data_IF_369009055508
#
_entry.id   IF_369009055508
#
_cell.length_a   1.000
_cell.length_b   1.000
_cell.length_c   1.000
_cell.angle_alpha   90.00
_cell.angle_beta   90.00
_cell.angle_gamma   90.00
#
_symmetry.space_group_name_H-M   'P 1'
#
loop_
_entity.id
_entity.type
_entity.pdbx_description
1 polymer ?
#
# COMPACT_ATOMS: atom_id res chain seq x y z
N UNK A 1 35.33 -14.54 -6.88
CA UNK A 1 35.57 -12.44 -6.70
C UNK A 1 34.08 -11.84 -6.57
N UNK A 2 33.53 -11.80 -5.67
CA UNK A 2 32.28 -11.54 -5.11
C UNK A 2 32.04 -10.17 -4.45
N UNK A 3 32.67 -9.38 -6.08
CA UNK A 3 32.37 -7.70 -5.15
C UNK A 3 32.06 -7.01 -6.07
N UNK A 4 30.96 -6.24 -5.77
CA UNK A 4 30.27 -5.34 -6.49
C UNK A 4 31.00 -4.24 -6.95
N UNK A 5 31.12 -2.78 -7.87
CA UNK A 5 31.05 -1.80 -8.12
C UNK A 5 29.89 -1.08 -7.78
N UNK A 6 29.91 0.18 -6.68
CA UNK A 6 28.69 0.64 -5.95
C UNK A 6 29.14 2.13 -5.90
N UNK A 7 28.27 2.93 -7.05
CA UNK A 7 28.04 4.51 -6.69
C UNK A 7 27.44 4.83 -5.62
N UNK A 8 27.80 5.50 -4.60
CA UNK A 8 27.25 5.75 -3.57
C UNK A 8 27.32 7.21 -2.80
N UNK A 9 27.35 8.07 -4.13
CA UNK A 9 27.86 9.48 -3.53
C UNK A 9 28.95 10.20 -2.90
N UNK A 10 30.16 9.30 -3.20
CA UNK A 10 31.18 9.30 -2.40
C UNK A 10 32.40 9.98 -4.19
N UNK A 11 33.13 10.31 -3.84
CA UNK A 11 34.04 10.77 -5.38
C UNK A 11 34.61 9.87 -5.78
N UNK A 12 34.65 8.92 -5.11
CA UNK A 12 35.20 7.28 -6.51
C UNK A 12 34.06 6.24 -6.34
N UNK A 13 33.42 5.59 -7.04
CA UNK A 13 32.57 4.18 -6.90
C UNK A 13 33.70 3.15 -5.98
N UNK A 14 32.71 2.64 -4.67
CA UNK A 14 33.40 1.97 -3.74
C UNK A 14 33.67 0.49 -4.42
N UNK A 15 34.16 -0.64 -4.01
CA UNK A 15 34.19 -2.52 -4.04
C UNK A 15 33.78 -2.74 -3.19
N UNK A 16 32.68 -3.25 -2.59
CA UNK A 16 32.27 -3.96 -1.67
C UNK A 16 32.16 -5.33 -2.17
N UNK A 17 32.12 -6.32 -0.85
CA UNK A 17 32.09 -8.08 -0.70
C UNK A 17 30.30 -8.20 -0.73
N UNK A 18 29.73 -8.70 -1.56
CA UNK A 18 28.29 -9.30 -1.19
C UNK A 18 28.28 -10.08 0.02
N UNK A 19 27.29 -9.61 0.97
CA UNK A 19 27.26 -10.49 2.00
C UNK A 19 26.87 -12.01 1.73
N UNK A 20 27.40 -12.75 2.81
CA UNK A 20 26.97 -14.12 2.68
C UNK A 20 25.05 -14.29 2.85
N UNK A 21 24.30 -14.73 2.05
CA UNK A 21 22.95 -14.78 2.20
C UNK A 21 22.44 -13.70 1.20
N UNK A 22 23.07 -12.71 0.73
CA UNK A 22 22.24 -12.01 -0.31
C UNK A 22 22.09 -12.33 -1.39
N UNK A 23 21.72 -11.98 -2.31
CA UNK A 23 21.56 -11.94 -3.49
C UNK A 23 22.43 -11.00 -4.36
N UNK A 24 23.22 -11.58 -5.26
CA UNK A 24 24.35 -10.75 -5.96
C UNK A 24 23.58 -9.63 -6.68
N UNK A 25 23.68 -8.21 -6.13
CA UNK A 25 23.08 -7.16 -7.26
C UNK A 25 23.48 -7.26 -8.40
N UNK A 26 22.39 -6.92 -9.62
CA UNK A 26 22.17 -6.60 -10.83
C UNK A 26 23.34 -5.38 -11.39
N UNK A 27 23.42 -4.82 -12.35
CA UNK A 27 23.89 -3.61 -12.88
C UNK A 27 22.73 -2.75 -13.18
N UNK A 28 22.83 -1.70 -12.38
CA UNK A 28 22.21 -0.83 -12.45
C UNK A 28 21.31 -0.61 -11.05
N UNK A 29 21.15 -2.07 -10.54
CA UNK A 29 19.89 -1.80 -9.11
C UNK A 29 20.58 -1.23 -8.19
N UNK A 30 19.09 -0.50 -7.75
CA UNK A 30 19.93 0.48 -6.64
C UNK A 30 20.04 -0.06 -5.31
N UNK A 31 20.53 -0.49 -4.76
CA UNK A 31 21.27 -1.08 -3.27
C UNK A 31 21.29 -0.27 -2.02
N UNK A 32 21.42 -0.51 -0.84
CA UNK A 32 21.53 -0.64 0.44
C UNK A 32 23.20 -0.42 0.85
N UNK A 33 23.22 0.85 1.05
CA UNK A 33 24.61 0.72 1.90
C UNK A 33 24.79 1.57 3.08
N UNK A 34 25.68 0.80 4.09
CA UNK A 34 25.43 1.61 5.30
C UNK A 34 27.07 2.27 5.39
N UNK A 35 27.82 3.30 5.70
CA UNK A 35 28.63 4.14 4.94
C UNK A 35 29.26 4.60 6.95
N UNK A 36 29.92 4.13 7.44
CA UNK A 36 30.56 4.06 8.57
C UNK A 36 31.51 5.39 8.91
N UNK A 37 32.31 5.42 7.64
CA UNK A 37 33.47 6.61 8.16
C UNK A 37 33.65 6.66 6.25
N UNK A 38 33.87 8.01 6.41
CA UNK A 38 34.21 8.99 5.07
C UNK A 38 35.74 9.14 5.00
N UNK A 39 36.27 9.34 5.68
CA UNK A 39 38.07 9.28 5.95
C UNK A 39 38.70 8.65 6.77
N UNK A 40 39.01 7.09 6.55
CA UNK A 40 39.23 6.57 5.28
C UNK A 40 37.71 5.91 5.03
N UNK A 41 37.27 5.74 3.80
CA UNK A 41 35.83 5.27 3.61
C UNK A 41 35.32 3.88 3.93
N UNK A 42 34.74 4.00 4.90
CA UNK A 42 34.16 2.35 5.28
C UNK A 42 32.36 2.26 4.94
N UNK A 43 32.38 1.45 4.07
CA UNK A 43 31.06 0.94 3.94
C UNK A 43 30.46 -0.65 3.51
N UNK A 44 29.38 -0.67 3.61
CA UNK A 44 28.87 -2.11 3.11
C UNK A 44 27.76 -2.22 2.44
N UNK A 45 27.53 -3.23 1.89
CA UNK A 45 26.47 -3.41 1.25
C UNK A 45 24.85 -3.99 2.31
N UNK A 46 24.40 -3.58 2.62
CA UNK A 46 22.95 -3.87 3.55
C UNK A 46 22.00 -4.30 2.99
N UNK A 47 21.10 -5.32 3.23
CA UNK A 47 19.53 -5.61 2.78
C UNK A 47 18.63 -5.31 3.09
N UNK A 48 18.94 -3.61 4.15
CA UNK A 48 17.71 -3.11 4.13
C UNK A 48 17.13 -1.90 3.19
N UNK A 49 15.55 -2.32 3.53
CA UNK A 49 14.56 -1.72 2.11
C UNK A 49 15.42 -0.55 1.98
N UNK A 50 15.58 -0.03 0.49
CA UNK A 50 15.65 1.16 0.08
C UNK A 50 14.58 2.33 1.05
N UNK A 51 15.00 3.64 1.61
CA UNK A 51 13.87 4.43 2.02
C UNK A 51 12.90 5.39 0.61
N UNK A 52 11.86 5.55 1.05
CA UNK A 52 11.09 5.94 0.29
C UNK A 52 10.02 4.73 -0.48
N UNK A 53 9.43 5.37 -1.51
CA UNK A 53 8.34 4.68 -2.43
C UNK A 53 9.14 3.96 -3.71
N UNK A 54 8.33 2.88 -3.39
CA UNK A 54 8.92 2.16 -4.85
C UNK A 54 7.97 2.25 -6.09
N UNK A 55 7.85 2.72 -7.18
CA UNK A 55 6.51 2.85 -7.89
C UNK A 55 6.30 1.84 -8.62
N UNK A 56 5.31 1.07 -9.01
CA UNK A 56 5.26 -0.14 -10.12
C UNK A 56 3.76 0.49 -11.14
N UNK A 57 3.76 -0.14 -12.01
CA UNK A 57 2.92 -0.44 -12.92
C UNK A 57 1.99 -1.66 -12.73
N UNK A 58 1.03 -1.96 -11.69
CA UNK A 58 -0.01 -2.75 -11.60
C UNK A 58 -1.02 -3.01 -11.88
N UNK A 59 -1.63 -4.25 -12.08
CA UNK A 59 -3.69 -3.94 -12.18
C UNK A 59 -3.64 -4.14 -10.41
N UNK A 60 -5.40 -3.03 -10.27
CA UNK A 60 -5.52 -3.27 -9.08
C UNK A 60 -5.74 -4.65 -8.28
N UNK A 61 -5.61 -5.40 -9.19
CA UNK A 61 -6.27 -6.96 -8.23
C UNK A 61 -5.22 -7.69 -7.69
N UNK A 62 -3.71 -7.16 -8.55
CA UNK A 62 -2.51 -8.16 -8.31
C UNK A 62 -1.80 -7.11 -7.06
N UNK A 63 -2.53 -5.77 -6.95
CA UNK A 63 -1.59 -5.10 -5.57
C UNK A 63 -2.45 -5.57 -4.11
N UNK A 64 -3.43 -5.83 -4.60
CA UNK A 64 -4.80 -6.59 -3.14
C UNK A 64 -4.47 -7.72 -2.84
N UNK A 65 -3.98 -8.48 -3.96
CA UNK A 65 -3.28 -10.19 -3.52
C UNK A 65 -2.15 -10.00 -2.71
N UNK A 66 -1.44 -8.80 -2.95
CA UNK A 66 -0.20 -9.10 -2.24
C UNK A 66 -0.11 -9.63 -0.57
N UNK A 67 1.30 -10.21 -0.51
CA UNK A 67 1.48 -11.02 0.85
C UNK A 67 1.32 -10.30 1.53
N UNK A 68 1.79 -8.85 1.61
CA UNK A 68 1.93 -7.77 2.11
C UNK A 68 1.00 -6.44 2.03
N UNK A 69 -0.09 -6.67 1.76
CA UNK A 69 -1.50 -5.91 1.27
C UNK A 69 -1.87 -5.17 2.89
N UNK A 70 -1.52 -6.41 3.73
CA UNK A 70 -2.27 -5.74 4.62
C UNK A 70 -3.76 -5.47 4.48
N UNK A 71 -4.43 -4.28 5.65
CA UNK A 71 -6.26 -3.98 5.15
C UNK A 71 -5.76 -3.33 4.26
N UNK A 72 -6.84 -3.91 3.21
CA UNK A 72 -7.26 -3.16 1.95
C UNK A 72 -8.36 -2.59 1.73
N UNK A 73 -8.58 -1.02 1.57
CA UNK A 73 -9.17 -0.21 2.09
C UNK A 73 -8.77 0.53 0.57
N UNK A 74 -10.76 0.93 0.17
CA UNK A 74 -11.15 1.46 -1.00
C UNK A 74 -11.41 2.41 -0.60
N UNK A 75 -10.99 3.88 -1.26
CA UNK A 75 -11.24 5.30 -0.77
C UNK A 75 -12.44 5.84 -1.73
N UNK A 76 -13.93 5.83 -1.20
CA UNK A 76 -15.05 6.37 -1.96
C UNK A 76 -15.94 6.94 -1.28
N UNK A 77 -16.44 8.09 -1.60
CA UNK A 77 -18.04 8.73 -2.01
C UNK A 77 -18.91 7.99 -1.30
N UNK A 78 -19.13 6.94 -1.80
CA UNK A 78 -20.13 5.70 -1.26
C UNK A 78 -19.46 4.62 -0.18
N UNK A 79 -18.63 5.05 -0.18
CA UNK A 79 -18.01 4.09 1.29
C UNK A 79 -18.52 4.38 2.48
N UNK A 80 -18.36 4.28 3.70
CA UNK A 80 -18.53 4.15 4.72
C UNK A 80 -18.00 5.57 5.26
N UNK A 81 -18.95 6.64 5.86
CA UNK A 81 -18.46 8.02 6.22
C UNK A 81 -17.29 7.59 8.06
N UNK A 82 -15.84 8.23 7.45
CA UNK A 82 -14.91 8.41 8.54
C UNK A 82 -15.29 8.95 9.64
N UNK A 83 -16.07 8.67 10.75
CA UNK A 83 -16.22 9.31 11.95
C UNK A 83 -14.84 9.43 13.04
N UNK A 84 -14.96 10.86 13.60
CA UNK A 84 -14.09 10.96 14.94
C UNK A 84 -14.49 9.54 16.02
N UNK A 85 -15.59 9.06 16.08
CA UNK A 85 -15.84 7.62 16.83
C UNK A 85 -15.00 6.44 15.72
N UNK A 86 -14.75 6.28 14.97
CA UNK A 86 -14.61 5.00 14.54
C UNK A 86 -13.17 5.04 13.81
N UNK A 87 -12.74 6.02 13.94
CA UNK A 87 -11.08 6.80 13.38
C UNK A 87 -9.66 5.81 14.11
N UNK A 88 -9.98 5.74 15.58
CA UNK A 88 -9.19 4.85 16.78
C UNK A 88 -9.40 3.68 16.36
N UNK A 89 -10.48 3.10 15.54
CA UNK A 89 -10.47 1.31 15.37
C UNK A 89 -10.01 1.28 14.37
N UNK A 90 -10.16 2.05 12.79
CA UNK A 90 -9.50 2.16 11.96
C UNK A 90 -8.29 2.17 11.78
N UNK A 91 -7.49 3.53 12.74
CA UNK A 91 -6.03 3.63 12.98
C UNK A 91 -4.94 2.75 13.76
N UNK A 92 -5.71 1.85 14.28
CA UNK A 92 -5.45 0.46 15.25
C UNK A 92 -5.46 -0.68 14.23
N UNK A 93 -6.27 -0.98 13.32
CA UNK A 93 -6.35 -2.15 11.62
C UNK A 93 -5.01 -1.86 10.77
N UNK A 94 -4.99 -0.58 10.33
CA UNK A 94 -3.91 -0.16 9.58
C UNK A 94 -2.13 -0.20 10.20
N UNK A 95 -2.09 -0.41 11.68
CA UNK A 95 -0.84 -0.14 11.90
C UNK A 95 -0.06 -1.93 11.30
N UNK A 96 -0.27 -2.47 11.02
CA UNK A 96 0.71 -3.57 10.68
C UNK A 96 0.98 -4.10 9.22
N UNK A 97 -0.23 -2.92 8.47
CA UNK A 97 0.33 -2.55 6.73
C UNK A 97 -1.26 -2.47 6.27
N UNK A 98 -1.24 -1.17 5.42
CA UNK A 98 -2.36 -1.10 4.31
C UNK A 98 -2.07 -0.49 2.83
N UNK A 99 -2.27 -1.33 2.25
CA UNK A 99 -2.85 -0.89 0.89
C UNK A 99 -4.46 0.12 0.60
N UNK A 100 -4.37 1.41 0.10
CA UNK A 100 -5.22 1.84 -0.03
C UNK A 100 -5.12 1.91 -2.11
N UNK A 101 -6.46 1.80 -2.16
CA UNK A 101 -7.19 2.28 -3.42
C UNK A 101 -7.94 3.76 -3.86
N UNK A 102 -6.91 4.15 -4.74
CA UNK A 102 -8.09 5.45 -5.22
C UNK A 102 -8.67 5.51 -6.53
N UNK A 103 -9.82 6.02 -6.96
CA UNK A 103 -10.52 5.99 -8.00
C UNK A 103 -9.93 7.17 -8.95
N UNK A 104 -10.15 6.96 -10.51
CA UNK A 104 -10.03 8.29 -10.78
C UNK A 104 -11.18 9.61 -10.58
N UNK A 105 -10.62 10.84 -11.11
CA UNK A 105 -11.90 11.91 -10.36
C UNK A 105 -13.15 11.93 -11.38
N UNK A 106 -13.50 11.71 -12.49
CA UNK A 106 -14.15 11.49 -13.54
C UNK A 106 -14.64 9.89 -13.10
N UNK A 107 -14.05 9.01 -12.74
CA UNK A 107 -14.31 6.85 -12.52
C UNK A 107 -14.17 7.15 -11.25
N UNK A 108 -14.76 7.15 -10.10
CA UNK A 108 -14.15 6.29 -9.09
C UNK A 108 -14.56 4.73 -9.22
N UNK A 109 -13.99 3.94 -7.99
CA UNK A 109 -13.49 3.05 -7.78
C UNK A 109 -14.48 1.81 -8.23
N UNK A 110 -16.32 2.69 -8.23
CA UNK A 110 -17.35 1.25 -7.94
C UNK A 110 -17.55 1.35 -9.56
N UNK A 111 -17.51 3.10 -10.16
CA UNK A 111 -17.42 2.50 -11.65
C UNK A 111 -16.13 1.97 -12.45
N UNK A 112 -15.42 2.09 -12.07
CA UNK A 112 -14.02 1.12 -12.28
C UNK A 112 -14.20 -0.18 -12.48
N UNK A 113 -14.77 -0.56 -11.39
CA UNK A 113 -14.93 -2.46 -11.17
C UNK A 113 -16.48 -2.52 -11.55
N UNK A 114 -17.39 -1.63 -11.97
CA UNK A 114 -18.80 -2.32 -12.48
C UNK A 114 -19.52 -2.43 -11.52
N UNK A 115 -19.32 -1.98 -10.01
CA UNK A 115 -20.30 -2.34 -8.69
C UNK A 115 -20.99 -1.06 -8.52
N UNK A 116 -22.36 -1.41 -8.28
CA UNK A 116 -23.70 -0.34 -8.00
C UNK A 116 -23.11 0.26 -6.69
N UNK A 117 -23.35 1.80 -6.58
CA UNK A 117 -22.80 2.43 -5.52
C UNK A 117 -24.09 1.89 -4.34
N UNK A 118 -24.93 1.21 -4.49
CA UNK A 118 -25.57 0.34 -3.31
C UNK A 118 -25.17 -0.75 -2.85
N UNK A 119 -24.35 -1.70 -3.30
CA UNK A 119 -23.11 -2.92 -3.01
C UNK A 119 -22.05 -2.00 -2.30
N UNK A 120 -22.16 -1.24 -2.08
CA UNK A 120 -20.46 -0.72 -1.58
C UNK A 120 -21.23 0.05 -0.54
N UNK A 121 -22.39 0.70 -0.59
CA UNK A 121 -22.97 0.70 1.18
C UNK A 121 -23.11 0.09 2.05
N UNK A 122 -23.86 -1.34 1.28
CA UNK A 122 -24.31 -2.13 1.95
C UNK A 122 -22.75 -3.28 2.78
N UNK A 123 -21.38 -3.21 1.57
CA UNK A 123 -20.31 -3.61 2.11
C UNK A 123 -20.02 -2.53 3.19
N UNK A 124 -19.93 -1.37 3.24
CA UNK A 124 -19.50 -0.67 4.39
C UNK A 124 -20.56 -0.66 5.11
N UNK A 125 -21.51 -1.00 5.84
CA UNK A 125 -22.45 -1.19 6.68
C UNK A 125 -22.36 -2.63 7.36
N UNK A 126 -21.55 -3.17 7.14
CA UNK A 126 -21.33 -4.52 7.84
C UNK A 126 -20.05 -4.27 8.91
N UNK A 127 -20.21 -3.99 9.87
CA UNK A 127 -19.19 -3.98 11.21
C UNK A 127 -18.34 -4.81 10.92
N UNK A 128 -17.29 -4.32 11.10
CA UNK A 128 -15.73 -4.63 11.26
C UNK A 128 -15.16 -5.87 10.33
N UNK A 129 -14.41 -6.18 10.07
CA UNK A 129 -13.56 -7.16 8.73
C UNK A 129 -14.30 -8.76 9.65
N UNK A 130 -14.64 -9.47 8.56
CA UNK A 130 -15.14 -10.19 8.60
C UNK A 130 -13.45 -11.39 8.53
N UNK A 131 -12.95 -11.27 9.76
CA UNK A 131 -11.66 -12.42 9.48
C UNK A 131 -12.69 -13.97 9.15
N UNK A 132 -11.65 -13.67 7.83
CA UNK A 132 -12.06 -14.84 7.36
C UNK A 132 -11.47 -16.38 8.09
N UNK A 133 -12.55 -16.94 8.77
CA UNK A 133 -12.39 -17.96 9.39
C UNK A 133 -11.84 -19.14 8.43
N UNK A 134 -10.43 -19.30 8.62
CA UNK A 134 -9.71 -20.43 7.69
C UNK A 134 -10.24 -21.62 7.67
N UNK A 135 -11.54 -22.09 7.64
CA UNK A 135 -12.21 -23.43 8.20
C UNK A 135 -13.47 -23.15 7.77
N UNK A 136 -13.84 -23.40 5.92
CA UNK A 136 -15.14 -23.97 5.12
C UNK A 136 -14.79 -24.39 3.89
N UNK A 137 -14.45 -25.89 3.84
CA UNK A 137 -14.75 -26.40 2.38
C UNK A 137 -16.31 -26.38 2.33
N UNK A 138 -16.17 -25.34 1.26
CA UNK A 138 -17.55 -25.58 0.34
C UNK A 138 -16.74 -24.83 -1.21
N UNK A 139 -17.11 -25.27 -1.97
CA UNK A 139 -17.10 -25.48 -3.31
C UNK A 139 -16.45 -23.57 -4.16
N UNK A 140 -16.02 -23.92 -4.63
CA UNK A 140 -15.58 -22.97 -5.74
C UNK A 140 -16.40 -21.80 -6.46
N UNK A 141 -16.74 -21.10 -5.63
CA UNK A 141 -17.62 -19.90 -6.37
C UNK A 141 -16.48 -18.68 -6.91
N UNK A 142 -16.75 -18.57 -7.69
CA UNK A 142 -15.98 -17.70 -8.71
C UNK A 142 -15.69 -16.30 -8.22
N UNK A 143 -14.35 -16.45 -8.02
CA UNK A 143 -13.02 -14.98 -7.33
C UNK A 143 -13.56 -13.93 -8.14
N UNK A 144 -14.68 -13.62 -8.43
CA UNK A 144 -14.97 -12.44 -9.72
C UNK A 144 -15.77 -11.65 -9.00
N UNK A 145 -16.28 -11.46 -8.09
CA UNK A 145 -17.01 -10.39 -6.91
C UNK A 145 -16.01 -9.64 -6.83
N UNK A 146 -16.09 -8.13 -7.67
CA UNK A 146 -14.96 -6.85 -7.05
C UNK A 146 -15.18 -6.22 -5.85
N UNK A 147 -15.90 -6.32 -5.30
CA UNK A 147 -16.42 -6.69 -3.59
C UNK A 147 -15.03 -6.99 -2.82
N UNK A 148 -15.01 -8.26 -3.05
CA UNK A 148 -14.67 -9.49 -2.15
C UNK A 148 -13.26 -9.01 -2.35
N UNK A 149 -12.44 -7.99 -2.79
CA UNK A 149 -11.25 -7.64 -2.55
C UNK A 149 -10.76 -6.40 -1.62
N UNK A 150 -11.63 -6.09 -0.80
CA UNK A 150 -11.10 -4.85 -0.04
C UNK A 150 -11.81 -5.29 1.33
N UNK A 151 -11.02 -4.85 2.12
CA UNK A 151 -11.78 -5.33 3.76
C UNK A 151 -12.79 -4.13 4.15
N UNK A 152 -12.44 -2.77 3.66
CA UNK A 152 -13.29 -1.53 3.85
C UNK A 152 -13.37 -0.77 2.62
N UNK A 153 -14.65 -0.31 2.11
CA UNK A 153 -14.77 0.89 1.56
C UNK A 153 -15.07 2.43 2.71
N UNK A 154 -14.09 3.34 2.75
CA UNK A 154 -14.13 4.40 3.23
C UNK A 154 -14.76 5.92 2.67
N UNK A 155 -15.38 6.58 3.22
CA UNK A 155 -15.55 7.60 2.97
C UNK A 155 -14.83 8.88 4.00
N UNK A 156 -13.30 9.20 3.08
CA UNK A 156 -12.74 10.05 4.40
C UNK A 156 -12.61 11.65 4.35
N UNK A 157 -13.20 11.68 3.52
CA UNK A 157 -13.98 13.11 3.16
C UNK A 157 -15.61 13.75 3.12
N UNK A 158 -16.27 13.48 4.11
CA UNK A 158 -17.30 13.52 4.47
C UNK A 158 -17.60 14.72 4.50
N UNK A 159 -19.32 15.03 3.81
CA UNK A 159 -19.40 16.29 3.23
C UNK A 159 -18.70 17.20 2.49
N UNK A 160 -18.17 16.80 1.23
CA UNK A 160 -17.25 17.63 0.65
C UNK A 160 -17.95 18.74 -0.15
N UNK A 161 -17.36 19.68 -0.15
CA UNK A 161 -18.13 20.94 -0.28
C UNK A 161 -18.24 21.23 -1.95
N UNK A 162 -17.17 20.21 -2.69
CA UNK A 162 -17.49 19.96 -3.84
C UNK A 162 -18.19 18.99 -4.59
N UNK A 163 -18.16 18.63 -6.00
CA UNK A 163 -18.78 17.73 -6.65
C UNK A 163 -17.53 16.70 -6.60
N UNK A 164 -16.16 16.84 -7.21
CA UNK A 164 -15.58 16.02 -6.98
C UNK A 164 -13.83 16.50 -6.20
N UNK A 165 -13.32 15.53 -5.43
CA UNK A 165 -12.28 15.30 -4.74
C UNK A 165 -11.21 14.75 -5.58
N UNK A 166 -10.24 15.52 -6.17
CA UNK A 166 -9.64 14.67 -7.00
C UNK A 166 -8.45 13.59 -6.25
N UNK A 167 -8.02 12.91 -6.95
CA UNK A 167 -6.92 12.30 -6.61
C UNK A 167 -5.87 12.31 -5.92
N UNK A 168 -5.10 13.15 -6.07
CA UNK A 168 -4.05 14.32 -5.09
C UNK A 168 -4.52 14.84 -3.75
N UNK A 169 -5.44 15.01 -3.87
CA UNK A 169 -6.27 16.05 -2.69
C UNK A 169 -7.03 14.43 -1.72
N UNK A 170 -7.56 13.26 -2.33
CA UNK A 170 -8.21 12.24 -1.49
C UNK A 170 -6.94 12.02 -0.92
N UNK A 171 -5.82 11.56 -1.57
CA UNK A 171 -4.48 11.00 -1.19
C UNK A 171 -3.81 11.65 0.36
N UNK A 172 -4.07 12.71 -0.04
CA UNK A 172 -3.62 13.87 1.27
C UNK A 172 -4.95 13.61 2.71
N UNK A 173 -6.21 13.65 2.16
CA UNK A 173 -7.16 13.34 3.28
C UNK A 173 -7.43 12.11 3.97
N UNK A 174 -7.23 11.01 3.08
CA UNK A 174 -7.01 10.19 3.95
C UNK A 174 -6.09 9.37 4.33
N UNK A 175 -4.71 9.79 3.51
CA UNK A 175 -3.64 8.83 4.43
C UNK A 175 -2.57 9.99 5.94
N UNK A 176 -3.79 11.33 5.93
CA UNK A 176 -4.01 12.13 7.03
C UNK A 176 -4.58 11.85 8.02
N UNK A 177 -5.57 10.66 7.51
CA UNK A 177 -6.53 10.41 8.74
C UNK A 177 -6.00 8.90 9.34
N UNK A 178 -5.35 7.89 8.24
CA UNK A 178 -5.18 6.94 8.06
C UNK A 178 -4.15 6.93 9.64
N UNK A 179 -3.17 8.08 9.36
CA UNK A 179 -2.04 8.41 9.98
C UNK A 179 -1.83 9.06 11.32
N UNK A 180 -3.20 9.14 11.72
CA UNK A 180 -3.15 10.13 13.02
C UNK A 180 -2.72 9.30 14.48
N UNK A 181 -1.58 9.87 15.21
CA UNK A 181 -0.93 9.19 16.13
C UNK A 181 -1.74 9.90 17.36
#
# INVERSE_FOLDING_TARGET
>A
DDRVRVNCGLQHPVSLPVPPGMCAPTEGERVSVRVTSREPVRARLTDDPLPGYRVAREDVSTALARADAGVRIAASRHGESLSASRLDSVVESVREGVTVAFGAPERGLPEMFGISPDEVTDAAGADAPAVCDESSDAAASDADEPHARFDLWLNTVPNQGSEVVRTEEALFATLATLTLE
#
